data_IF_496985193717
#
_entry.id   IF_496985193717
#
_cell.length_a   1.000
_cell.length_b   1.000
_cell.length_c   1.000
_cell.angle_alpha   90.00
_cell.angle_beta   90.00
_cell.angle_gamma   90.00
#
_symmetry.space_group_name_H-M   'P 1'
#
loop_
_entity.id
_entity.type
_entity.pdbx_description
1 polymer ?
#
# COMPACT_ATOMS: atom_id res chain seq x y z
N UNK A 1 -4.33 13.68 22.16
CA UNK A 1 -4.15 14.41 20.78
C UNK A 1 -5.00 13.29 19.71
N UNK A 2 -5.58 13.57 18.57
CA UNK A 2 -6.18 12.73 18.20
C UNK A 2 -5.62 11.81 17.14
N UNK A 3 -6.14 10.54 17.90
CA UNK A 3 -5.46 9.00 16.90
C UNK A 3 -6.56 8.55 16.10
N UNK A 4 -6.46 7.82 15.18
CA UNK A 4 -7.27 7.52 13.82
C UNK A 4 -7.96 6.45 14.39
N UNK A 5 -9.46 6.27 13.80
CA UNK A 5 -10.33 5.01 14.14
C UNK A 5 -11.11 5.00 13.57
N UNK A 6 -11.77 3.61 12.94
CA UNK A 6 -12.38 3.16 12.24
C UNK A 6 -13.76 4.07 12.48
N UNK A 7 -14.47 5.21 11.25
CA UNK A 7 -15.52 5.69 11.54
C UNK A 7 -16.33 5.64 10.50
N UNK A 8 -17.77 6.13 10.90
CA UNK A 8 -18.90 6.07 10.16
C UNK A 8 -19.95 4.64 9.79
N UNK A 9 -20.73 3.95 9.21
CA UNK A 9 -21.39 2.74 9.25
C UNK A 9 -21.05 1.66 8.99
N UNK A 10 -19.42 1.57 8.65
CA UNK A 10 -19.10 0.33 8.18
C UNK A 10 -18.39 0.39 7.00
N UNK A 11 -17.48 -0.58 6.29
CA UNK A 11 -16.94 -0.92 5.11
C UNK A 11 -17.89 -1.27 4.18
N UNK A 12 -17.38 -0.62 2.89
CA UNK A 12 -18.44 -0.39 1.73
C UNK A 12 -17.27 -0.74 0.25
N UNK A 13 -17.68 -1.24 -0.52
CA UNK A 13 -17.06 -1.33 -2.18
C UNK A 13 -17.07 -0.20 -2.58
N UNK A 14 -15.60 0.32 -2.43
CA UNK A 14 -14.85 1.09 -3.39
C UNK A 14 -14.36 0.28 -4.99
N UNK A 15 -14.46 -0.63 -5.33
CA UNK A 15 -14.20 -1.04 -6.41
C UNK A 15 -13.94 -3.06 -6.35
N UNK A 16 -14.82 -3.73 -7.26
CA UNK A 16 -14.29 -4.94 -7.31
C UNK A 16 -14.55 -5.23 -8.88
N UNK A 17 -13.20 -6.07 -9.12
CA UNK A 17 -13.10 -6.41 -10.77
C UNK A 17 -14.15 -7.60 -10.86
N UNK A 18 -14.57 -7.69 -12.39
CA UNK A 18 -15.32 -9.05 -12.76
C UNK A 18 -15.13 -9.39 -14.02
N UNK A 19 -14.49 -8.44 -14.89
CA UNK A 19 -13.85 -8.38 -16.20
C UNK A 19 -12.17 -8.90 -16.35
N UNK A 20 -11.19 -8.39 -15.64
CA UNK A 20 -10.17 -8.13 -15.47
C UNK A 20 -9.47 -8.87 -14.46
N UNK A 21 -10.47 -9.38 -13.46
CA UNK A 21 -9.62 -10.08 -12.51
C UNK A 21 -10.91 -10.29 -11.40
N UNK A 22 -10.39 -11.20 -10.55
CA UNK A 22 -11.49 -12.49 -9.55
C UNK A 22 -10.94 -11.83 -7.92
N UNK A 23 -10.45 -10.82 -7.80
CA UNK A 23 -10.23 -10.55 -6.59
C UNK A 23 -9.41 -9.05 -7.02
N UNK A 24 -9.41 -8.27 -5.89
CA UNK A 24 -7.84 -7.44 -5.04
C UNK A 24 -7.43 -7.50 -3.95
N UNK A 25 -6.41 -7.94 -4.00
CA UNK A 25 -5.36 -7.61 -2.83
C UNK A 25 -4.82 -6.47 -2.40
N UNK A 26 -3.71 -5.83 -2.36
CA UNK A 26 -2.77 -4.96 -2.22
C UNK A 26 -2.77 -3.81 -3.20
N UNK A 27 -3.24 -2.60 -2.73
CA UNK A 27 -3.95 -2.24 -4.22
C UNK A 27 -3.31 -0.51 -3.70
N UNK A 28 -3.08 0.40 -4.46
CA UNK A 28 -3.16 1.71 -4.79
C UNK A 28 -4.31 2.85 -5.16
N UNK A 29 -4.71 3.76 -4.53
CA UNK A 29 -5.80 4.82 -4.67
C UNK A 29 -5.16 6.32 -4.88
N UNK A 30 -5.51 6.96 -6.28
CA UNK A 30 -5.03 8.10 -6.72
C UNK A 30 -6.05 8.88 -7.40
N UNK A 31 -5.68 10.22 -7.45
CA UNK A 31 -6.10 10.88 -8.08
C UNK A 31 -5.96 11.78 -9.55
N UNK A 32 -6.52 10.76 -10.43
CA UNK A 32 -5.74 11.31 -11.94
C UNK A 32 -5.47 12.73 -12.45
N UNK A 33 -4.58 12.84 -13.42
CA UNK A 33 -5.05 13.91 -14.32
C UNK A 33 -5.90 14.57 -14.70
N UNK A 34 -6.73 13.33 -15.20
CA UNK A 34 -8.56 13.75 -15.42
C UNK A 34 -9.76 14.02 -14.42
N UNK A 35 -8.72 14.20 -13.06
CA UNK A 35 -9.90 14.40 -11.81
C UNK A 35 -10.41 13.46 -11.15
N UNK A 36 -10.55 12.61 -11.62
CA UNK A 36 -11.43 11.27 -11.29
C UNK A 36 -10.33 10.64 -10.64
N UNK A 37 -10.87 9.31 -9.44
CA UNK A 37 -10.27 8.77 -8.65
C UNK A 37 -10.06 7.52 -9.24
N UNK A 38 -8.89 6.73 -8.80
CA UNK A 38 -8.46 5.31 -9.91
C UNK A 38 -7.84 4.35 -8.75
N UNK A 39 -8.22 2.96 -8.67
CA UNK A 39 -7.59 2.12 -8.21
C UNK A 39 -7.19 1.40 -8.84
N UNK A 40 -5.52 1.02 -8.55
CA UNK A 40 -5.16 -0.44 -9.12
C UNK A 40 -4.72 -1.41 -8.04
N UNK A 41 -4.51 -2.62 -8.58
CA UNK A 41 -4.62 -3.34 -7.01
C UNK A 41 -4.20 -5.00 -7.86
N UNK A 42 -3.60 -5.43 -6.85
CA UNK A 42 -2.85 -7.26 -7.25
C UNK A 42 -4.39 -8.08 -7.80
N UNK A 43 -3.85 -9.00 -9.01
CA UNK A 43 -5.39 -9.71 -8.95
C UNK A 43 -4.52 -10.75 -10.35
N UNK A 44 -5.73 -11.42 -10.54
CA UNK A 44 -5.84 -13.01 -11.42
C UNK A 44 -6.94 -13.39 -12.00
N UNK A 45 -7.13 -13.72 -13.14
CA UNK A 45 -7.87 -14.31 -13.62
C UNK A 45 -9.25 -15.00 -13.23
N UNK A 46 -8.39 -16.37 -12.56
CA UNK A 46 -9.27 -17.71 -12.01
C UNK A 46 -9.89 -16.78 -10.33
N UNK A 47 -10.92 -17.51 -9.89
CA UNK A 47 -11.13 -17.68 -8.46
C UNK A 47 -9.90 -17.96 -7.71
N UNK A 48 -10.29 -17.93 -6.26
CA UNK A 48 -9.42 -18.53 -5.18
C UNK A 48 -7.86 -17.16 -5.38
N UNK A 49 -7.19 -17.91 -3.78
CA UNK A 49 -5.80 -17.44 -3.91
C UNK A 49 -4.64 -18.07 -4.79
N UNK A 50 -4.04 -17.31 -5.43
CA UNK A 50 -2.77 -17.74 -5.82
C UNK A 50 -1.83 -16.78 -6.71
N UNK A 51 -0.89 -16.65 -5.52
CA UNK A 51 0.14 -15.13 -5.41
C UNK A 51 0.71 -15.44 -6.77
N UNK A 52 1.06 -16.50 -7.33
CA UNK A 52 2.28 -17.02 -8.45
C UNK A 52 1.46 -17.05 -9.82
N UNK A 53 0.56 -16.48 -9.47
CA UNK A 53 -0.21 -15.75 -10.91
C UNK A 53 -0.81 -14.42 -11.01
N UNK A 54 -0.74 -13.91 -10.13
CA UNK A 54 -0.78 -12.37 -9.70
C UNK A 54 0.40 -11.32 -10.87
N UNK A 55 -0.06 -11.11 -11.81
CA UNK A 55 0.47 -11.00 -13.39
C UNK A 55 0.56 -9.17 -13.50
N UNK A 56 -0.83 -8.93 -13.30
CA UNK A 56 -1.05 -7.52 -14.21
C UNK A 56 -2.04 -7.01 -12.74
N UNK A 57 -2.32 -6.14 -12.88
CA UNK A 57 -3.12 -5.20 -12.05
C UNK A 57 -4.58 -4.89 -12.57
N UNK A 58 -5.95 -4.67 -11.72
CA UNK A 58 -7.11 -4.50 -12.23
C UNK A 58 -6.62 -2.95 -11.91
N UNK A 59 -7.72 -2.63 -12.76
CA UNK A 59 -8.04 -0.90 -12.63
C UNK A 59 -9.54 -0.49 -12.32
N UNK A 60 -9.65 -0.09 -12.04
CA UNK A 60 -11.19 0.89 -11.34
C UNK A 60 -11.30 2.18 -11.82
N UNK A 61 -11.56 3.09 -12.28
CA UNK A 61 -12.12 5.04 -12.22
C UNK A 61 -13.14 5.18 -12.02
N UNK A 62 -13.27 6.48 -11.38
CA UNK A 62 -14.52 6.88 -10.88
C UNK A 62 -14.91 8.31 -10.76
N UNK A 63 -15.75 9.22 -10.61
CA UNK A 63 -15.69 10.24 -10.20
C UNK A 63 -15.50 10.85 -8.89
N UNK A 64 -16.13 9.40 -7.91
CA UNK A 64 -15.85 9.91 -6.32
C UNK A 64 -15.61 8.86 -5.76
N UNK A 65 -14.99 9.03 -4.67
CA UNK A 65 -14.53 7.73 -3.17
C UNK A 65 -15.68 7.48 -2.32
N UNK A 66 -17.17 8.57 -2.57
CA UNK A 66 -17.76 8.40 -1.80
C UNK A 66 -18.64 7.73 -2.36
N UNK A 67 -19.39 7.98 -3.21
CA UNK A 67 -20.27 6.70 -4.06
C UNK A 67 -19.57 5.62 -3.99
N UNK A 68 -18.17 5.49 -4.74
CA UNK A 68 -17.25 4.14 -4.88
C UNK A 68 -17.85 3.37 -5.81
N UNK A 69 -17.90 2.32 -5.71
CA UNK A 69 -18.40 1.72 -7.36
C UNK A 69 -17.68 1.83 -8.70
N UNK A 70 -16.27 2.11 -8.32
CA UNK A 70 -15.50 3.06 -9.43
C UNK A 70 -15.62 1.81 -10.55
N UNK A 71 -15.69 2.25 -11.39
CA UNK A 71 -15.92 1.55 -12.51
C UNK A 71 -14.80 0.84 -13.58
N UNK A 72 -14.83 -0.62 -13.50
CA UNK A 72 -13.61 -1.25 -14.30
C UNK A 72 -12.72 -0.89 -15.99
N UNK A 73 -11.44 -0.95 -16.06
CA UNK A 73 -10.68 -0.73 -17.01
C UNK A 73 -10.32 -1.54 -17.16
N UNK A 74 -9.29 -1.74 -18.56
CA UNK A 74 -8.50 -2.81 -18.53
C UNK A 74 -7.46 -3.38 -18.38
N UNK A 75 -6.69 -4.45 -17.99
CA UNK A 75 -5.69 -4.34 -17.45
C UNK A 75 -4.42 -3.55 -17.32
N UNK A 76 -3.79 -3.42 -16.44
CA UNK A 76 -2.55 -2.79 -16.60
C UNK A 76 -1.18 -3.80 -16.41
N UNK A 77 -0.32 -3.21 -16.74
CA UNK A 77 0.98 -3.70 -16.29
C UNK A 77 1.29 -4.65 -16.48
N UNK A 78 0.76 -5.64 -17.69
CA UNK A 78 0.59 -7.00 -18.63
C UNK A 78 2.24 -7.71 -19.05
N UNK A 79 3.31 -7.25 -18.26
CA UNK A 79 4.82 -7.27 -19.02
C UNK A 79 4.88 -8.43 -19.25
N UNK A 80 4.21 -10.00 -18.68
CA UNK A 80 4.79 -10.74 -18.50
C UNK A 80 5.22 -11.54 -17.02
N UNK A 81 5.38 -10.86 -16.00
CA UNK A 81 6.26 -11.17 -14.98
C UNK A 81 5.40 -10.70 -13.60
N UNK A 82 5.36 -11.07 -12.45
CA UNK A 82 4.46 -10.96 -11.34
C UNK A 82 4.61 -9.72 -11.00
N UNK A 83 3.12 -8.84 -11.13
CA UNK A 83 2.84 -7.75 -10.74
C UNK A 83 2.45 -7.54 -9.03
N UNK A 84 3.11 -7.43 -7.81
CA UNK A 84 2.14 -7.34 -6.71
C UNK A 84 2.54 -5.85 -6.47
N UNK A 85 1.75 -4.91 -5.77
CA UNK A 85 1.51 -4.09 -4.61
C UNK A 85 2.09 -3.21 -5.71
N UNK A 86 1.13 -2.23 -6.28
CA UNK A 86 1.43 -1.09 -6.86
C UNK A 86 1.54 0.43 -6.52
N UNK A 87 2.51 0.64 -6.07
CA UNK A 87 1.92 2.49 -5.68
C UNK A 87 2.88 3.72 -7.05
N UNK A 88 1.46 4.47 -7.26
CA UNK A 88 2.25 5.56 -8.23
C UNK A 88 1.37 6.72 -7.36
N UNK A 89 3.33 7.59 -8.37
CA UNK A 89 3.40 8.95 -7.64
C UNK A 89 3.73 9.69 -9.28
N UNK A 90 3.43 11.20 -9.18
CA UNK A 90 3.34 11.77 -10.27
C UNK A 90 4.66 12.99 -9.90
N UNK A 91 5.48 12.68 -11.06
CA UNK A 91 6.73 13.41 -11.16
C UNK A 91 7.01 14.91 -11.32
N UNK A 92 5.16 15.69 -11.94
CA UNK A 92 5.20 16.73 -12.33
C UNK A 92 5.27 16.75 -13.95
N UNK A 93 5.71 15.92 -15.04
CA UNK A 93 5.00 15.85 -15.95
C UNK A 93 4.51 14.46 -16.32
N UNK A 94 4.85 13.12 -15.75
CA UNK A 94 4.00 12.03 -15.79
C UNK A 94 3.69 10.92 -14.57
N UNK A 95 3.13 10.14 -14.68
CA UNK A 95 2.74 9.16 -13.42
C UNK A 95 3.77 8.29 -13.58
N UNK A 96 4.46 7.53 -12.12
CA UNK A 96 5.44 6.47 -12.27
C UNK A 96 4.68 5.43 -11.64
N UNK A 97 4.27 4.13 -11.77
CA UNK A 97 3.64 3.04 -11.19
C UNK A 97 5.31 2.74 -10.32
N UNK A 98 5.75 2.30 -9.70
CA UNK A 98 6.13 1.13 -9.07
C UNK A 98 5.64 0.01 -8.43
N UNK A 99 6.24 -1.09 -8.82
CA UNK A 99 6.00 -2.63 -8.53
C UNK A 99 6.71 -3.82 -8.19
N UNK A 100 6.34 -4.40 -7.33
CA UNK A 100 7.21 -5.61 -7.63
C UNK A 100 6.59 -7.09 -7.54
N UNK A 101 6.89 -8.46 -6.89
CA UNK A 101 7.88 -8.39 -5.82
C UNK A 101 9.21 -8.63 -6.41
N UNK A 102 10.60 -8.51 -5.67
CA UNK A 102 11.77 -9.40 -5.83
C UNK A 102 12.72 -8.04 -6.15
N UNK A 103 12.10 -8.15 -7.75
CA UNK A 103 12.74 -6.92 -8.69
C UNK A 103 11.64 -5.70 -8.28
N UNK A 104 12.22 -4.41 -8.02
CA UNK A 104 11.41 -3.13 -8.11
C UNK A 104 11.30 -2.53 -9.69
N UNK A 105 10.59 -2.67 -10.12
CA UNK A 105 9.93 -2.12 -11.49
C UNK A 105 9.35 -1.35 -11.21
N UNK A 106 9.27 -0.31 -12.93
CA UNK A 106 8.74 0.83 -13.03
C UNK A 106 8.30 1.25 -14.70
N UNK A 107 6.90 1.52 -14.24
CA UNK A 107 6.05 1.80 -15.72
C UNK A 107 5.88 3.00 -15.42
N UNK A 108 5.60 4.06 -16.72
CA UNK A 108 5.27 5.25 -16.81
C UNK A 108 3.63 5.67 -17.49
N UNK A 109 3.25 6.42 -17.53
CA UNK A 109 2.05 6.99 -18.30
C UNK A 109 1.98 8.77 -18.24
N UNK A 110 1.97 9.12 -18.93
CA UNK A 110 1.29 10.58 -19.41
C UNK A 110 -0.27 10.65 -19.91
N UNK A 111 -0.49 9.28 -20.08
CA UNK A 111 -2.60 9.84 -20.06
C UNK A 111 -2.92 9.93 -18.66
N UNK A 112 -3.89 10.82 -18.97
CA UNK A 112 -4.00 11.78 -17.87
C UNK A 112 -5.37 10.88 -16.85
N UNK A 113 -5.66 9.69 -17.86
CA UNK A 113 -6.63 8.50 -17.69
C UNK A 113 -6.21 7.43 -16.80
N UNK A 114 -4.93 7.26 -17.08
CA UNK A 114 -3.87 6.29 -16.33
C UNK A 114 -4.08 4.68 -17.30
N UNK A 115 -4.60 4.64 -18.30
CA UNK A 115 -5.18 3.52 -19.14
C UNK A 115 -3.82 2.54 -19.91
N UNK A 116 -2.90 3.78 -20.20
CA UNK A 116 -2.08 3.55 -20.97
C UNK A 116 -0.52 3.29 -20.16
N UNK A 117 0.20 2.13 -19.64
CA UNK A 117 1.54 2.18 -19.12
C UNK A 117 2.80 1.46 -19.97
N UNK A 118 3.57 2.05 -19.80
CA UNK A 118 4.89 1.45 -20.81
C UNK A 118 6.00 1.07 -19.34
N UNK A 119 6.44 -0.18 -19.12
CA UNK A 119 7.19 -0.37 -18.38
C UNK A 119 8.67 0.53 -18.50
N UNK A 120 9.73 0.83 -17.65
CA UNK A 120 10.64 1.63 -17.88
C UNK A 120 11.74 1.12 -16.80
N UNK A 121 13.27 1.17 -16.95
CA UNK A 121 14.05 0.66 -16.13
C UNK A 121 13.69 1.96 -15.07
N UNK A 122 14.19 1.08 -13.49
CA UNK A 122 14.49 1.63 -12.28
C UNK A 122 15.92 0.93 -12.37
N UNK A 123 16.15 1.68 -10.74
CA UNK A 123 17.51 1.81 -10.09
C UNK A 123 17.15 1.22 -8.70
N UNK A 124 17.64 0.72 -7.96
CA UNK A 124 17.94 0.46 -6.78
C UNK A 124 19.25 0.34 -6.13
N UNK A 125 19.88 1.20 -5.10
CA UNK A 125 21.39 1.26 -4.68
C UNK A 125 21.09 1.01 -2.92
N UNK A 126 22.07 0.17 -2.69
CA UNK A 126 22.61 0.20 -1.18
C UNK A 126 21.51 -0.61 -0.23
N UNK A 127 20.64 -0.98 -1.15
CA UNK A 127 19.96 -2.23 -0.12
C UNK A 127 20.64 -3.34 0.68
N UNK A 128 19.89 -3.68 1.98
CA UNK A 128 20.84 -5.37 2.33
C UNK A 128 20.41 -6.22 1.51
N UNK A 129 21.68 -6.98 1.52
CA UNK A 129 22.22 -8.24 1.14
C UNK A 129 20.86 -9.06 1.10
N UNK A 130 20.30 -9.74 0.61
CA UNK A 130 18.81 -10.89 1.10
C UNK A 130 18.11 -10.09 1.76
N UNK A 131 18.09 -8.90 1.53
CA UNK A 131 16.28 -8.39 1.98
C UNK A 131 15.33 -8.00 1.14
N UNK A 132 14.13 -8.22 1.70
CA UNK A 132 12.77 -8.23 1.21
C UNK A 132 12.65 -6.76 0.42
N UNK A 133 12.35 -6.92 -0.59
CA UNK A 133 11.70 -5.63 -1.57
C UNK A 133 10.14 -5.76 -2.24
N UNK A 134 9.18 -5.45 -1.31
CA UNK A 134 7.90 -5.56 -1.62
C UNK A 134 6.82 -4.79 -1.06
N UNK A 135 5.74 -4.57 -1.52
CA UNK A 135 4.61 -3.43 -0.70
C UNK A 135 5.44 -1.72 -1.05
N UNK A 136 5.54 -1.61 -2.07
CA UNK A 136 6.57 -0.15 -1.78
C UNK A 136 5.13 0.85 -1.76
N UNK A 137 5.75 1.62 -1.29
CA UNK A 137 4.49 2.89 -1.13
C UNK A 137 5.59 4.26 -1.41
N UNK A 138 5.21 5.00 -2.31
CA UNK A 138 5.47 6.63 -2.32
C UNK A 138 5.33 7.87 -1.51
N UNK A 139 5.75 8.48 -1.13
CA UNK A 139 5.71 9.94 0.22
C UNK A 139 6.51 10.68 -0.63
N UNK A 140 5.77 11.82 -1.06
CA UNK A 140 6.27 13.07 -1.65
C UNK A 140 6.92 13.43 -0.50
N UNK A 141 8.25 13.82 -0.19
CA UNK A 141 8.92 14.52 0.64
C UNK A 141 8.91 16.32 0.52
N UNK A 142 9.10 16.41 -0.59
CA UNK A 142 9.36 17.69 -1.19
C UNK A 142 8.87 18.76 -2.54
N UNK A 143 9.30 19.44 -3.16
CA UNK A 143 9.13 19.68 -4.40
C UNK A 143 9.55 18.49 -5.54
N UNK A 144 11.07 18.15 -5.27
CA UNK A 144 11.68 17.34 -5.81
C UNK A 144 12.48 15.99 -4.96
N UNK A 145 11.91 15.42 -3.93
CA UNK A 145 12.69 14.64 -3.56
C UNK A 145 11.28 13.77 -3.30
N UNK A 146 11.21 12.49 -2.98
CA UNK A 146 10.13 11.44 -2.51
C UNK A 146 11.35 10.58 -2.02
N UNK A 147 10.12 9.99 -0.96
CA UNK A 147 10.76 8.63 -0.12
C UNK A 147 9.89 7.50 -0.37
N UNK A 148 10.40 6.27 -1.05
CA UNK A 148 10.08 4.64 -0.73
C UNK A 148 10.28 3.88 0.54
N UNK A 149 8.74 3.85 0.93
CA UNK A 149 8.63 3.20 1.94
C UNK A 149 8.46 1.57 1.41
N UNK A 150 9.34 0.62 1.85
CA UNK A 150 8.79 -0.91 1.61
C UNK A 150 9.16 -2.01 2.56
N UNK A 151 8.14 -3.32 2.44
CA UNK A 151 8.60 -4.20 3.68
C UNK A 151 9.61 -4.94 3.12
N UNK A 152 10.58 -5.02 3.85
CA UNK A 152 11.77 -5.27 4.10
C UNK A 152 12.02 -5.96 5.52
N UNK A 153 13.53 -6.99 5.37
CA UNK A 153 14.31 -7.28 6.88
C UNK A 153 15.55 -7.04 6.64
N UNK A 154 16.12 -7.26 8.05
CA UNK A 154 17.37 -7.41 8.38
C UNK A 154 17.71 -8.70 9.08
N UNK A 155 18.08 -10.08 8.60
CA UNK A 155 18.39 -11.09 8.89
C UNK A 155 17.27 -11.76 8.98
N UNK A 156 16.83 -12.45 10.12
CA UNK A 156 15.33 -12.93 10.38
C UNK A 156 14.13 -11.71 10.74
N UNK A 157 14.89 -10.21 11.08
CA UNK A 157 13.97 -9.41 11.59
C UNK A 157 13.31 -8.41 10.36
N UNK A 158 11.93 -8.41 10.77
CA UNK A 158 11.03 -7.74 9.69
C UNK A 158 11.30 -5.85 10.08
N UNK A 159 10.96 -5.04 9.31
CA UNK A 159 11.03 -3.71 8.96
C UNK A 159 10.63 -3.00 8.44
N UNK A 160 10.17 -2.37 8.38
CA UNK A 160 10.00 -1.07 6.42
C UNK A 160 11.39 -0.38 6.09
N UNK A 161 11.97 -0.65 5.39
CA UNK A 161 12.96 0.17 4.90
C UNK A 161 12.28 1.42 3.85
N UNK A 162 13.36 2.37 4.05
CA UNK A 162 13.45 3.96 3.40
C UNK A 162 14.28 4.42 2.37
N UNK A 163 13.94 4.34 1.45
CA UNK A 163 14.86 5.18 -0.26
C UNK A 163 14.59 6.12 -0.40
N UNK A 164 15.48 6.83 -1.09
CA UNK A 164 14.87 8.55 -1.73
C UNK A 164 15.19 8.74 -3.06
N UNK A 165 14.61 9.09 -3.97
CA UNK A 165 14.52 9.54 -5.21
C UNK A 165 14.54 10.88 -5.35
N UNK A 166 15.03 11.17 -6.35
CA UNK A 166 14.98 12.54 -6.64
C UNK A 166 14.16 12.64 -8.42
N UNK A 167 13.60 11.42 -8.80
CA UNK A 167 13.26 11.28 -10.31
C UNK A 167 12.44 10.06 -10.03
N UNK A 168 11.79 9.83 -9.12
CA UNK A 168 11.09 8.06 -9.24
C UNK A 168 11.24 7.07 -9.68
N UNK A 169 12.58 7.46 -10.18
CA UNK A 169 13.12 5.50 -10.93
C UNK A 169 14.37 5.39 -10.12
N UNK A 170 15.31 6.34 -9.23
CA UNK A 170 16.40 6.19 -9.30
C UNK A 170 16.67 6.03 -7.73
N UNK A 171 16.78 5.11 -7.28
CA UNK A 171 16.11 4.88 -5.71
C UNK A 171 17.44 4.58 -4.92
N UNK A 172 17.54 4.93 -3.60
CA UNK A 172 18.87 4.91 -2.96
C UNK A 172 18.46 4.71 -1.81
N UNK A 173 18.83 3.44 -0.95
CA UNK A 173 18.32 2.91 0.23
C UNK A 173 19.42 3.74 0.96
N UNK A 174 18.52 4.20 2.02
CA UNK A 174 18.74 4.93 3.17
C UNK A 174 18.94 4.39 4.87
N UNK A 175 17.90 3.60 5.36
CA UNK A 175 17.53 3.22 6.64
C UNK A 175 16.31 2.09 6.71
N UNK A 176 16.65 1.59 7.76
CA UNK A 176 14.84 0.75 8.03
C UNK A 176 14.19 2.12 9.18
N UNK A 177 13.17 2.49 8.57
CA UNK A 177 12.46 3.41 9.07
C UNK A 177 11.75 2.49 10.74
N UNK A 178 11.29 1.27 10.53
CA UNK A 178 10.67 0.96 11.35
C UNK A 178 11.32 -0.69 11.50
N UNK A 179 12.08 -1.18 12.91
CA UNK A 179 12.53 -2.60 12.46
C UNK A 179 11.95 -2.95 13.68
N UNK A 180 11.41 -4.74 13.28
CA UNK A 180 10.87 -5.37 14.44
C UNK A 180 12.00 -5.82 15.56
N UNK A 181 12.21 -6.37 16.79
CA UNK A 181 12.59 -7.69 17.57
C UNK A 181 12.41 -8.32 17.92
N UNK A 182 13.72 -9.74 18.11
CA UNK A 182 13.22 -10.93 18.31
C UNK A 182 11.74 -11.02 19.31
N UNK A 183 11.67 -9.94 20.12
CA UNK A 183 10.44 -10.70 20.89
C UNK A 183 9.03 -9.85 20.62
N UNK A 184 8.90 -9.61 19.25
CA UNK A 184 7.66 -8.97 18.30
C UNK A 184 6.90 -10.48 18.06
N UNK A 185 7.89 -11.48 18.03
CA UNK A 185 6.99 -13.17 17.31
C UNK A 185 7.08 -13.17 16.11
N UNK A 186 6.16 -12.07 15.15
CA UNK A 186 5.80 -12.61 14.19
C UNK A 186 7.58 -12.12 13.08
N UNK A 187 8.11 -13.60 12.69
CA UNK A 187 9.27 -13.65 11.92
C UNK A 187 8.90 -14.11 10.22
N UNK A 188 8.12 -13.95 9.32
CA UNK A 188 7.70 -14.76 8.13
C UNK A 188 9.38 -14.73 7.37
N UNK A 189 9.56 -15.73 6.21
CA UNK A 189 10.11 -15.37 5.69
C UNK A 189 10.16 -14.22 4.68
N UNK A 190 8.93 -13.85 4.48
CA UNK A 190 8.63 -12.50 3.72
C UNK A 190 8.40 -11.31 4.23
N UNK A 191 9.19 -11.18 5.47
CA UNK A 191 8.97 -10.19 6.75
C UNK A 191 7.02 -9.72 6.95
N UNK A 192 6.71 -9.25 8.20
CA UNK A 192 5.84 -9.73 9.13
C UNK A 192 5.17 -7.69 8.90
N UNK A 193 6.17 -7.20 8.92
CA UNK A 193 5.37 -5.38 8.18
C UNK A 193 5.32 -5.01 6.97
N UNK A 194 3.86 -5.59 6.42
CA UNK A 194 3.10 -5.71 5.20
C UNK A 194 2.97 -4.28 4.58
N UNK A 195 2.97 -4.15 3.80
CA UNK A 195 2.15 -2.82 3.23
C UNK A 195 2.08 -1.54 3.64
N UNK A 196 2.99 -0.75 4.04
CA UNK A 196 3.59 0.39 4.68
C UNK A 196 2.78 1.33 3.67
N UNK A 197 2.32 2.63 5.19
CA UNK A 197 1.81 3.54 4.28
C UNK A 197 2.20 4.53 5.11
N UNK A 198 2.21 5.46 4.34
CA UNK A 198 2.98 7.09 5.18
C UNK A 198 1.99 8.21 4.70
N UNK A 199 2.01 9.16 5.77
CA UNK A 199 0.99 9.94 5.49
C UNK A 199 1.03 11.48 6.72
N UNK A 200 1.13 12.86 6.21
CA UNK A 200 1.64 13.62 7.33
C UNK A 200 0.35 14.37 7.71
N UNK A 201 0.49 14.25 9.40
CA UNK A 201 -0.84 15.13 9.69
C UNK A 201 -0.87 15.99 10.73
N UNK A 202 -1.37 17.34 10.78
CA UNK A 202 -0.52 17.60 12.15
C UNK A 202 0.38 18.01 12.70
N UNK A 203 1.38 18.05 11.61
CA UNK A 203 3.03 18.50 11.50
C UNK A 203 3.66 16.66 12.19
N UNK A 204 3.31 15.31 12.39
CA UNK A 204 3.57 14.27 12.52
C UNK A 204 3.54 13.90 11.28
N UNK A 205 4.67 12.61 10.64
CA UNK A 205 4.34 11.77 10.21
C UNK A 205 3.92 10.30 11.00
N UNK A 206 2.91 9.61 9.91
CA UNK A 206 2.23 8.24 10.59
C UNK A 206 2.70 7.62 9.68
N UNK A 207 2.77 6.49 9.96
CA UNK A 207 3.29 4.83 9.60
C UNK A 207 2.17 4.01 9.90
N UNK A 208 1.72 3.72 8.74
CA UNK A 208 1.17 2.12 9.40
C UNK A 208 1.76 1.17 8.70
N UNK A 209 1.23 0.08 9.10
CA UNK A 209 1.90 -1.50 8.93
C UNK A 209 0.81 -2.11 8.99
N UNK A 210 0.99 -3.27 8.10
CA UNK A 210 -0.30 -4.20 8.60
C UNK A 210 0.58 -5.67 8.51
N UNK A 211 0.66 -5.93 10.37
CA UNK A 211 1.40 -7.03 10.77
C UNK A 211 1.21 -8.56 10.88
N UNK A 212 1.40 -8.97 10.01
CA UNK A 212 0.58 -10.37 9.47
C UNK A 212 2.00 -11.19 9.35
N UNK A 213 1.65 -12.35 9.57
CA UNK A 213 2.47 -13.68 9.30
C UNK A 213 1.64 -14.43 7.98
N UNK A 214 0.40 -13.99 7.46
CA UNK A 214 -0.20 -14.63 6.28
C UNK A 214 -0.75 -15.31 6.72
N UNK A 215 -2.12 -16.19 7.47
CA UNK A 215 -2.73 -17.37 7.32
C UNK A 215 -2.78 -18.09 8.71
N UNK A 216 -2.50 -16.84 9.62
CA UNK A 216 -2.49 -17.37 11.36
C UNK A 216 -4.47 -17.04 11.85
N UNK A 217 -5.52 -16.87 10.69
CA UNK A 217 -6.60 -16.40 10.67
C UNK A 217 -7.24 -14.68 10.31
N UNK A 218 -8.13 -14.28 10.41
CA UNK A 218 -8.67 -13.29 10.04
C UNK A 218 -7.93 -12.10 11.04
N UNK A 219 -8.03 -12.29 12.45
CA UNK A 219 -7.48 -11.20 13.20
C UNK A 219 -5.90 -10.82 13.33
N UNK A 220 -5.05 -12.06 12.59
CA UNK A 220 -3.74 -11.79 11.81
C UNK A 220 -3.98 -11.04 10.75
N UNK A 221 -4.50 -11.37 9.83
CA UNK A 221 -4.42 -10.80 8.44
C UNK A 221 -4.89 -9.33 8.42
N UNK A 222 -5.70 -8.92 9.22
CA UNK A 222 -5.94 -7.25 9.68
C UNK A 222 -5.31 -6.75 10.83
N UNK A 223 -4.24 -7.29 11.34
CA UNK A 223 -3.51 -6.38 12.60
C UNK A 223 -2.63 -5.58 11.79
N UNK A 224 -3.65 -4.40 11.53
CA UNK A 224 -2.61 -2.98 10.92
C UNK A 224 -2.20 -2.22 12.20
N UNK A 225 -1.15 -1.89 12.33
CA UNK A 225 -0.58 -0.83 13.18
C UNK A 225 -0.16 0.20 13.08
N UNK A 226 -0.28 1.67 13.85
CA UNK A 226 0.31 2.72 13.05
C UNK A 226 1.13 3.32 14.65
N UNK A 227 2.11 3.98 13.61
CA UNK A 227 3.24 4.23 14.40
C UNK A 227 3.36 5.93 14.09
N UNK A 228 3.59 6.65 14.89
CA UNK A 228 4.13 8.47 14.75
C UNK A 228 5.19 8.80 15.18
N UNK A 229 5.98 9.50 14.00
CA UNK A 229 7.22 10.14 14.18
C UNK A 229 7.22 11.93 13.65
N UNK A 230 8.06 12.37 14.17
CA UNK A 230 8.36 13.39 14.09
C UNK A 230 9.67 13.71 12.51
N UNK A 231 9.95 12.58 12.69
CA UNK A 231 11.26 12.35 11.62
C UNK A 231 10.55 10.76 10.82
N UNK A 232 10.23 11.74 9.27
CA UNK A 232 9.45 10.57 8.38
C UNK A 232 10.55 9.15 7.75
N UNK A 233 12.22 9.23 8.61
CA UNK A 233 12.95 8.39 8.45
C UNK A 233 13.10 7.44 9.79
N UNK A 234 12.51 7.59 10.16
CA UNK A 234 12.84 6.65 11.75
C UNK A 234 11.33 6.50 12.62
N UNK A 235 10.55 5.78 12.82
CA UNK A 235 9.53 5.26 13.51
C UNK A 235 9.93 4.63 14.59
N UNK A 236 11.14 4.25 14.79
CA UNK A 236 11.62 3.70 16.09
C UNK A 236 11.71 2.02 15.91
N UNK A 237 11.49 1.18 16.72
CA UNK A 237 11.39 0.12 16.96
C UNK A 237 10.29 -0.91 17.32
N UNK A 238 9.48 -1.91 16.76
CA UNK A 238 8.55 -2.47 17.19
C UNK A 238 8.50 -3.83 18.29
N UNK A 239 8.83 -3.81 19.26
CA UNK A 239 8.72 -4.95 20.23
C UNK A 239 7.91 -6.42 20.24
N UNK A 240 6.40 -6.02 20.17
CA UNK A 240 5.53 -6.57 19.65
C UNK A 240 4.58 -5.90 21.07
N UNK A 241 5.06 -5.68 21.74
CA UNK A 241 4.09 -4.38 22.49
C UNK A 241 3.09 -3.64 21.99
N UNK A 242 1.46 -4.02 23.17
CA UNK A 242 0.73 -3.75 22.40
C UNK A 242 0.33 -2.17 22.49
N UNK A 243 1.21 -1.54 23.93
CA UNK A 243 1.57 0.08 23.88
C UNK A 243 2.71 0.72 22.78
N UNK A 244 3.13 0.11 22.34
CA UNK A 244 3.95 0.76 21.50
C UNK A 244 3.03 1.40 20.52
N UNK A 245 2.61 0.62 19.06
CA UNK A 245 1.55 1.41 18.18
C UNK A 245 0.82 2.92 18.81
N UNK A 246 0.53 3.76 18.34
CA UNK A 246 -0.14 4.83 18.54
C UNK A 246 -1.59 4.82 18.44
N UNK A 247 -1.95 3.62 17.31
CA UNK A 247 -3.54 3.34 17.29
C UNK A 247 -3.20 1.68 16.39
N UNK A 248 -4.44 1.27 16.22
CA UNK A 248 -4.43 -0.02 15.79
C UNK A 248 -5.80 -0.11 15.13
N UNK A 249 -5.80 -0.50 13.72
CA UNK A 249 -6.92 -0.35 13.05
C UNK A 249 -7.38 -2.15 12.40
N UNK A 250 -8.63 -2.31 12.23
CA UNK A 250 -8.91 -3.67 11.55
C UNK A 250 -8.95 -3.33 10.37
N UNK A 251 -7.91 -3.85 9.51
CA UNK A 251 -7.39 -3.15 8.05
C UNK A 251 -6.40 -4.07 7.49
N UNK A 252 -6.18 -4.89 6.16
CA UNK A 252 -5.92 -5.28 5.32
C UNK A 252 -4.88 -4.51 4.28
N UNK A 253 -3.57 -4.28 4.01
CA UNK A 253 -2.92 -3.33 3.23
C UNK A 253 -3.77 -1.88 2.93
N UNK A 254 -4.04 -1.16 4.12
CA UNK A 254 -4.63 -0.08 3.95
C UNK A 254 -4.20 1.46 3.68
N UNK A 255 -4.97 2.17 2.74
CA UNK A 255 -4.24 3.40 2.96
C UNK A 255 -4.95 4.49 2.80
N UNK A 256 -4.40 5.73 3.61
CA UNK A 256 -5.17 6.55 4.01
C UNK A 256 -5.62 7.93 2.89
N UNK A 257 -6.54 8.13 2.59
CA UNK A 257 -7.16 8.89 1.38
C UNK A 257 -7.84 10.11 1.66
N UNK A 258 -7.19 11.30 2.06
CA UNK A 258 -8.08 12.52 1.86
C UNK A 258 -8.98 13.06 0.96
N UNK A 259 -10.23 12.95 0.66
CA UNK A 259 -11.07 12.85 -0.09
C UNK A 259 -11.02 15.13 -0.13
N UNK A 260 -10.35 15.83 -1.14
CA UNK A 260 -9.98 17.08 -1.23
C UNK A 260 -11.31 17.88 -1.32
N UNK A 261 -12.69 17.28 -1.89
CA UNK A 261 -13.70 18.18 -1.74
C UNK A 261 -14.12 18.70 -0.78
N UNK A 262 -14.57 17.44 0.28
CA UNK A 262 -14.95 17.24 1.66
C UNK A 262 -14.15 17.49 3.00
N UNK A 263 -12.42 17.51 2.50
CA UNK A 263 -11.62 17.32 3.57
C UNK A 263 -11.58 15.90 4.21
N UNK A 264 -12.75 15.02 4.09
CA UNK A 264 -13.14 14.16 5.22
C UNK A 264 -11.85 13.06 4.53
N UNK A 265 -11.15 12.29 5.53
CA UNK A 265 -10.35 11.20 5.69
C UNK A 265 -11.17 9.59 5.38
N UNK A 266 -10.77 8.83 4.46
CA UNK A 266 -10.85 7.45 4.58
C UNK A 266 -9.74 6.86 4.92
N UNK A 267 -10.35 5.31 5.12
CA UNK A 267 -9.45 4.46 4.74
C UNK A 267 -9.58 3.17 4.28
N UNK A 268 -9.08 2.59 3.70
CA UNK A 268 -8.97 1.07 2.73
C UNK A 268 -8.73 -0.12 3.49
N UNK A 269 -9.09 -1.08 2.50
CA UNK A 269 -8.41 -2.16 2.84
C UNK A 269 -9.16 -3.24 1.20
N UNK A 270 -7.87 -4.26 0.99
CA UNK A 270 -8.25 -5.08 0.39
C UNK A 270 -7.51 -6.50 1.05
N UNK A 271 -7.52 -7.44 0.46
CA UNK A 271 -6.84 -9.16 0.73
C UNK A 271 -7.48 -10.06 0.01
N UNK A 272 -6.71 -11.39 0.28
CA UNK A 272 -6.98 -12.31 -0.55
C UNK A 272 -8.55 -12.79 0.07
N UNK A 273 -9.30 -13.50 -0.96
CA UNK A 273 -10.88 -14.00 -0.78
C UNK A 273 -10.27 -14.94 0.33
N UNK A 274 -11.65 -15.46 1.12
CA UNK A 274 -11.38 -16.69 1.79
C UNK A 274 -11.55 -16.70 3.55
N UNK A 275 -12.51 -17.92 4.06
CA UNK A 275 -12.30 -17.63 5.48
C UNK A 275 -11.48 -17.33 6.51
N UNK A 276 -10.33 -18.33 5.72
CA UNK A 276 -8.91 -18.01 6.16
C UNK A 276 -7.99 -16.27 6.33
N UNK A 277 -9.01 -15.91 5.54
CA UNK A 277 -8.53 -14.36 5.65
C UNK A 277 -9.36 -13.62 6.20
N UNK A 278 -10.55 -13.97 5.89
CA UNK A 278 -11.79 -12.73 6.48
C UNK A 278 -11.79 -11.29 6.05
N UNK A 279 -11.24 -11.39 4.65
CA UNK A 279 -11.20 -10.17 4.15
C UNK A 279 -12.55 -9.25 4.24
N UNK A 280 -12.32 -8.21 4.55
CA UNK A 280 -14.03 -7.39 4.81
C UNK A 280 -14.83 -6.69 4.20
N UNK A 281 -15.02 -7.05 2.72
CA UNK A 281 -15.46 -7.10 1.51
C UNK A 281 -14.53 -8.09 0.37
N UNK A 282 -15.13 -9.09 0.32
CA UNK A 282 -14.74 -10.67 -0.15
C UNK A 282 -14.14 -10.38 -2.03
N UNK A 283 -12.99 -10.11 -2.28
CA UNK A 283 -12.74 -9.78 -3.80
C UNK A 283 -12.94 -8.20 -4.49
N UNK A 284 -12.86 -7.56 -3.27
CA UNK A 284 -12.95 -6.05 -3.07
C UNK A 284 -11.94 -4.84 -2.49
N UNK A 285 -11.76 -4.05 -3.67
CA UNK A 285 -10.82 -3.14 -2.35
C UNK A 285 -12.11 -2.24 -1.53
N UNK A 286 -12.41 -2.40 -0.19
CA UNK A 286 -13.09 -1.61 0.59
C UNK A 286 -12.51 -0.11 0.91
N UNK A 287 -13.53 0.39 1.41
CA UNK A 287 -13.47 1.90 2.06
C UNK A 287 -14.67 2.29 3.13
N UNK A 288 -13.91 2.56 4.00
CA UNK A 288 -14.36 3.38 5.27
C UNK A 288 -13.85 4.70 5.77
N UNK A 289 -14.78 5.62 6.27
CA UNK A 289 -14.70 6.98 7.36
C UNK A 289 -13.55 6.83 7.88
N UNK A 290 -12.69 7.40 8.27
CA UNK A 290 -11.34 7.46 9.00
C UNK A 290 -11.44 8.62 10.13
N UNK A 291 -12.05 8.50 11.51
CA UNK A 291 -12.14 9.71 12.39
C UNK A 291 -10.76 9.68 13.17
N UNK A 292 -10.91 10.94 13.86
CA UNK A 292 -9.81 11.45 14.61
C UNK A 292 -9.95 12.00 15.76
N UNK A 293 -9.89 10.86 16.61
CA UNK A 293 -10.51 11.30 18.42
C UNK A 293 -9.43 11.69 18.98
N UNK A 294 -9.88 12.96 20.16
CA UNK A 294 -8.74 13.07 20.56
C UNK A 294 -8.70 12.46 21.77
#
# INVERSE_FOLDING_TARGET
MAIPQLGGDGWRPLFTPSETGSYVNDHCVVRGGDGRWHVFGITKETPGVGPHRERWFCHGSGPSLVEGQLRERGRVCDFGHRAWAPTIAFDGERWIMLYGPDLLRAAWSDDPRLEDWHEVPCTFSGGPVGGVLRDQMVFRLDDDSWLMYATGKRGRLGGVSVSVSENLLDWRFVRFALQTTESAGKQPPWAATESPFVFERDGDFWLSVTYSASGQGPEDYHDTLLFRSKNAFDFGTYTGDPGEPAARLAAHAPEYVRDPESGKWYVTSAGWPGEAFGTVIPGSVAIRELDWIE
#
